data_IF_329859614685
#
_entry.id   IF_329859614685
#
_cell.length_a   1.000
_cell.length_b   1.000
_cell.length_c   1.000
_cell.angle_alpha   90.00
_cell.angle_beta   90.00
_cell.angle_gamma   90.00
#
_symmetry.space_group_name_H-M   'P 1'
#
loop_
_entity.id
_entity.type
_entity.pdbx_description
1 polymer ?
#
# COMPACT_ATOMS: atom_id res chain seq x y z
N UNK A 1 -46.12 5.35 10.06
CA UNK A 1 -46.03 3.87 10.36
C UNK A 1 -44.42 3.22 10.31
N UNK A 2 -43.95 3.61 11.57
CA UNK A 2 -42.74 3.00 11.90
C UNK A 2 -42.68 1.31 11.72
N UNK A 3 -41.91 0.87 10.24
CA UNK A 3 -41.54 -0.45 10.25
C UNK A 3 -40.81 -1.10 11.44
N UNK A 4 -41.91 -1.96 12.24
CA UNK A 4 -41.00 -2.55 13.41
C UNK A 4 -39.85 -3.32 12.97
N UNK A 5 -39.05 -3.89 11.64
CA UNK A 5 -38.42 -4.47 11.34
C UNK A 5 -37.09 -3.39 10.78
N UNK A 6 -37.06 -2.48 10.57
CA UNK A 6 -35.95 -1.21 10.58
C UNK A 6 -35.41 -1.72 11.90
N UNK A 7 -34.45 -2.81 11.81
CA UNK A 7 -33.24 -2.40 13.08
C UNK A 7 -32.52 -1.51 13.18
N UNK A 8 -32.37 -0.84 14.36
CA UNK A 8 -30.86 0.22 14.05
C UNK A 8 -30.17 0.37 12.77
N UNK A 9 -30.66 1.05 11.83
CA UNK A 9 -29.48 1.29 10.55
C UNK A 9 -28.17 1.89 11.54
N UNK A 10 -27.36 0.50 11.57
CA UNK A 10 -25.84 0.87 12.08
C UNK A 10 -25.42 2.08 10.76
N UNK A 11 -24.95 3.55 11.64
CA UNK A 11 -24.46 4.52 10.72
C UNK A 11 -23.80 4.10 9.52
N UNK A 12 -24.27 4.58 8.23
CA UNK A 12 -23.43 4.02 7.16
C UNK A 12 -21.52 4.22 7.02
N UNK A 13 -21.58 4.49 8.27
CA UNK A 13 -19.85 5.03 8.25
C UNK A 13 -18.54 3.87 7.83
N UNK A 14 -19.29 2.60 7.69
CA UNK A 14 -18.30 1.92 6.90
C UNK A 14 -18.57 2.20 5.25
N UNK A 15 -19.29 3.42 4.93
CA UNK A 15 -19.30 3.48 3.62
C UNK A 15 -18.13 5.09 3.11
N UNK A 16 -17.84 5.44 4.32
CA UNK A 16 -16.97 6.83 4.38
C UNK A 16 -16.19 6.42 3.64
N UNK A 17 -15.56 7.43 2.11
CA UNK A 17 -14.30 7.24 1.38
C UNK A 17 -13.24 7.03 2.34
N UNK A 18 -12.28 6.65 1.55
CA UNK A 18 -10.87 6.96 2.67
C UNK A 18 -10.08 8.31 2.69
N UNK A 19 -9.48 8.46 3.97
CA UNK A 19 -9.39 9.86 3.53
C UNK A 19 -7.74 9.93 3.33
N UNK A 20 -7.16 10.37 2.58
CA UNK A 20 -5.50 10.36 2.57
C UNK A 20 -5.30 11.14 3.57
N UNK A 21 -3.85 10.83 4.77
CA UNK A 21 -3.51 11.56 5.78
C UNK A 21 -2.42 11.97 4.98
N UNK A 22 -1.87 10.99 4.01
CA UNK A 22 -0.21 11.19 3.66
C UNK A 22 0.06 10.83 2.54
N UNK A 23 1.03 11.05 1.78
CA UNK A 23 1.53 10.52 0.50
C UNK A 23 2.73 10.64 -0.15
N UNK A 24 3.63 9.86 -1.29
CA UNK A 24 4.31 10.33 -1.61
C UNK A 24 3.49 10.24 -3.35
N UNK A 25 4.00 11.54 -3.76
CA UNK A 25 3.53 11.69 -5.03
C UNK A 25 4.23 11.55 -6.46
N UNK A 26 5.72 11.90 -6.11
CA UNK A 26 6.68 11.41 -6.90
C UNK A 26 6.88 10.49 -7.30
N UNK A 27 7.24 10.24 -8.82
CA UNK A 27 7.37 8.56 -9.07
C UNK A 27 8.37 7.58 -8.70
N UNK A 28 8.06 6.65 -7.57
CA UNK A 28 8.78 5.57 -7.09
C UNK A 28 9.50 4.38 -8.03
N UNK A 29 10.76 4.63 -7.82
CA UNK A 29 11.21 3.97 -9.48
C UNK A 29 12.48 2.78 -8.43
N UNK A 30 12.00 1.53 -8.92
CA UNK A 30 12.12 -0.28 -8.53
C UNK A 30 12.98 -0.59 -9.61
N UNK A 31 14.01 -0.93 -9.27
CA UNK A 31 14.77 -1.64 -9.97
C UNK A 31 15.62 -2.07 -8.90
N UNK A 32 15.74 -3.78 -8.65
CA UNK A 32 16.77 -4.52 -8.35
C UNK A 32 16.84 -4.96 -6.91
N UNK A 33 16.59 -3.67 -6.47
CA UNK A 33 17.50 -3.27 -4.91
C UNK A 33 15.96 -2.72 -4.27
N UNK A 34 16.02 -3.07 -2.74
CA UNK A 34 15.01 -2.29 -1.96
C UNK A 34 15.04 -0.67 -1.86
N UNK A 35 14.16 -0.68 -2.17
CA UNK A 35 13.42 1.45 -2.52
C UNK A 35 12.97 1.65 -0.88
N UNK A 36 13.47 2.53 -0.41
CA UNK A 36 12.25 3.10 0.70
C UNK A 36 11.47 4.22 0.58
N UNK A 37 10.44 4.14 1.56
CA UNK A 37 9.47 5.58 1.03
C UNK A 37 9.19 5.88 2.15
N UNK A 38 8.88 7.31 2.20
CA UNK A 38 8.81 7.86 3.65
C UNK A 38 8.23 9.35 3.14
N UNK A 39 7.13 9.65 3.86
CA UNK A 39 6.14 10.79 3.79
C UNK A 39 5.37 10.98 5.24
N UNK A 40 5.80 12.54 5.57
CA UNK A 40 4.57 13.08 6.67
C UNK A 40 3.30 12.35 6.55
N UNK A 41 2.49 12.17 7.53
CA UNK A 41 1.31 11.80 7.60
C UNK A 41 0.44 12.71 8.94
N UNK A 42 -0.92 12.84 8.53
CA UNK A 42 -1.65 13.49 9.37
C UNK A 42 -2.65 12.91 9.87
N UNK A 43 -2.41 11.46 10.49
CA UNK A 43 -3.20 10.35 11.05
C UNK A 43 -3.50 10.65 12.23
N UNK A 44 -4.76 10.47 12.43
CA UNK A 44 -5.21 10.85 13.69
C UNK A 44 -5.01 9.83 14.79
N UNK A 45 -5.02 10.22 15.96
CA UNK A 45 -4.61 8.85 17.50
C UNK A 45 -5.44 7.75 16.70
N UNK A 46 -4.99 6.66 17.13
CA UNK A 46 -6.07 5.18 17.01
C UNK A 46 -7.15 5.18 17.81
N UNK A 47 -8.04 5.02 17.16
CA UNK A 47 -9.33 5.20 18.15
C UNK A 47 -10.16 4.12 18.07
N UNK A 48 -9.23 2.89 17.14
CA UNK A 48 -9.86 1.35 17.31
C UNK A 48 -10.92 0.85 16.35
N UNK A 49 -12.22 2.12 15.89
CA UNK A 49 -12.56 2.11 14.78
C UNK A 49 -12.15 2.28 13.36
N UNK A 50 -10.79 3.05 13.11
CA UNK A 50 -10.62 3.51 12.11
C UNK A 50 -10.42 2.03 11.62
N UNK A 51 -10.46 2.42 9.84
CA UNK A 51 -9.36 1.69 9.09
C UNK A 51 -8.44 2.38 8.57
N UNK A 52 -6.66 1.43 8.53
CA UNK A 52 -5.94 1.83 7.53
C UNK A 52 -5.32 1.17 6.26
N UNK A 53 -4.94 2.33 5.69
CA UNK A 53 -4.99 1.10 4.29
C UNK A 53 -3.65 2.15 3.55
N UNK A 54 -3.15 1.16 2.82
CA UNK A 54 -1.63 1.48 1.83
C UNK A 54 -2.38 1.20 1.05
N UNK A 55 -2.56 2.56 0.16
CA UNK A 55 -2.71 2.64 -1.72
C UNK A 55 -1.64 2.58 -2.25
N UNK A 56 -1.49 2.13 -3.12
CA UNK A 56 0.00 2.05 -4.31
C UNK A 56 -0.61 2.19 -5.78
N UNK A 57 -0.55 3.38 -6.03
CA UNK A 57 -1.49 3.54 -7.34
C UNK A 57 -0.14 3.77 -8.50
N UNK A 58 -0.95 3.88 -9.98
CA UNK A 58 -0.16 4.34 -11.25
C UNK A 58 0.89 3.15 -10.69
N UNK A 59 1.14 1.62 -10.65
CA UNK A 59 2.33 0.97 -11.29
C UNK A 59 2.60 0.95 -13.19
N UNK A 60 3.40 1.10 -13.29
CA UNK A 60 3.47 0.92 -14.53
C UNK A 60 5.55 0.14 -14.86
N UNK A 61 5.87 -0.60 -16.06
CA UNK A 61 6.65 -1.27 -16.00
C UNK A 61 6.76 -1.77 -17.81
N UNK A 62 8.19 -1.16 -18.22
CA UNK A 62 8.59 -1.42 -19.78
C UNK A 62 8.37 -2.92 -19.95
N UNK A 63 8.10 -3.54 -19.59
CA UNK A 63 8.69 -4.80 -19.27
C UNK A 63 8.29 -5.84 -18.04
N UNK A 64 7.72 -7.16 -18.25
CA UNK A 64 7.60 -7.92 -17.18
C UNK A 64 8.82 -8.33 -16.06
N UNK A 65 8.43 -7.81 -14.86
CA UNK A 65 9.33 -7.88 -13.56
C UNK A 65 9.81 -9.22 -13.75
N UNK A 66 10.64 -9.30 -13.29
CA UNK A 66 11.27 -11.01 -13.00
C UNK A 66 10.99 -11.21 -11.62
N UNK A 67 10.54 -10.37 -10.70
CA UNK A 67 10.11 -10.53 -9.47
C UNK A 67 9.14 -10.01 -8.72
N UNK A 68 7.86 -10.88 -7.77
CA UNK A 68 7.53 -9.86 -7.27
C UNK A 68 7.75 -8.87 -6.41
N UNK A 69 6.90 -7.70 -5.83
CA UNK A 69 7.77 -6.87 -4.80
C UNK A 69 7.10 -6.74 -3.45
N UNK A 70 7.36 -7.30 -2.61
CA UNK A 70 6.82 -7.00 -1.05
C UNK A 70 6.72 -5.32 -0.38
N UNK A 71 5.80 -5.30 -0.05
CA UNK A 71 5.56 -3.62 0.41
C UNK A 71 5.24 -4.28 2.29
N UNK A 72 6.70 -3.93 2.84
CA UNK A 72 7.01 -3.92 3.94
C UNK A 72 7.15 -2.48 5.07
N UNK A 73 6.24 -2.50 5.76
CA UNK A 73 5.98 -1.60 6.71
C UNK A 73 7.26 -1.39 7.92
N UNK A 74 7.57 -0.43 7.86
CA UNK A 74 8.62 0.22 8.67
C UNK A 74 8.28 0.46 10.30
N UNK A 75 8.13 -0.20 11.40
CA UNK A 75 7.86 0.10 12.48
C UNK A 75 8.90 1.34 13.23
N UNK A 76 8.32 2.43 14.31
CA UNK A 76 9.58 2.74 14.99
C UNK A 76 10.49 1.99 15.44
N UNK A 77 10.18 0.67 16.02
CA UNK A 77 11.71 0.11 16.65
C UNK A 77 11.06 -1.59 16.31
N UNK A 78 12.31 -2.52 15.54
CA UNK A 78 12.23 -4.04 15.03
C UNK A 78 12.59 -3.95 13.77
N UNK A 79 11.80 -5.11 13.05
CA UNK A 79 12.27 -5.74 12.31
C UNK A 79 11.05 -4.70 10.85
N UNK A 80 10.98 -5.11 10.02
CA UNK A 80 9.79 -5.10 8.69
C UNK A 80 9.06 -5.28 8.85
N UNK A 81 7.67 -5.36 8.63
CA UNK A 81 6.35 -6.10 8.33
C UNK A 81 5.72 -6.20 7.24
N UNK A 82 6.39 -7.42 6.80
CA UNK A 82 5.58 -7.63 5.00
C UNK A 82 3.83 -7.45 5.59
N UNK A 83 3.66 -6.17 4.32
CA UNK A 83 2.39 -5.77 4.48
C UNK A 83 1.28 -6.67 3.20
N UNK A 84 2.06 -6.92 2.33
CA UNK A 84 1.39 -7.57 1.16
C UNK A 84 2.82 -7.85 0.18
N UNK A 85 2.36 -7.83 -1.28
CA UNK A 85 2.99 -8.35 -2.43
C UNK A 85 2.22 -7.69 -3.53
N UNK A 86 3.07 -7.31 -4.40
CA UNK A 86 2.44 -6.48 -5.33
C UNK A 86 2.33 -7.35 -6.77
N UNK A 87 0.93 -8.23 -6.92
CA UNK A 87 1.13 -9.12 -8.04
C UNK A 87 0.78 -8.45 -9.56
N UNK A 88 2.38 -8.85 -10.07
CA UNK A 88 2.36 -7.85 -11.27
C UNK A 88 2.00 -8.63 -12.40
N UNK A 89 0.94 -9.48 -12.10
CA UNK A 89 0.18 -10.57 -13.36
C UNK A 89 -0.80 -9.78 -14.54
N UNK A 90 -1.42 -8.51 -13.68
CA UNK A 90 -1.78 -7.43 -14.81
C UNK A 90 -1.37 -6.80 -15.42
N UNK A 91 0.20 -6.79 -14.93
CA UNK A 91 0.88 -5.76 -16.35
C UNK A 91 0.92 -6.39 -17.78
N UNK A 92 0.85 -7.82 -17.89
CA UNK A 92 1.07 -8.05 -18.73
C UNK A 92 0.03 -7.67 -20.07
N UNK A 93 -1.14 -7.30 -19.45
CA UNK A 93 -2.35 -6.80 -20.39
C UNK A 93 -1.77 -5.11 -20.54
N UNK A 94 -1.51 -4.35 -19.01
CA UNK A 94 -0.71 -3.39 -19.61
C UNK A 94 0.18 -3.05 -20.60
N UNK A 95 1.30 -3.94 -21.13
CA UNK A 95 1.84 -3.98 -21.84
C UNK A 95 1.31 -4.27 -23.31
N UNK A 96 0.35 -5.18 -23.51
CA UNK A 96 -0.08 -5.22 -24.64
C UNK A 96 -1.32 -4.48 -25.30
N UNK A 97 -1.05 -3.22 -24.64
CA UNK A 97 -1.58 -1.85 -25.38
C UNK A 97 -2.78 -1.25 -24.61
N UNK A 98 -3.43 -1.64 -23.83
CA UNK A 98 -4.31 -1.67 -23.02
C UNK A 98 -3.75 -0.27 -22.02
N UNK A 99 -3.29 0.82 -22.43
CA UNK A 99 -2.44 1.39 -21.34
C UNK A 99 -3.02 2.32 -20.90
N UNK A 100 -4.57 2.24 -20.63
CA UNK A 100 -5.37 3.36 -19.83
C UNK A 100 -5.59 2.56 -18.60
N UNK A 101 -5.04 1.24 -18.61
CA UNK A 101 -5.54 1.06 -17.14
C UNK A 101 -4.03 0.61 -15.85
N UNK A 102 -3.58 2.02 -15.50
CA UNK A 102 -2.56 1.72 -14.75
C UNK A 102 -2.82 0.82 -13.40
N UNK A 103 -1.83 -0.01 -12.99
CA UNK A 103 -2.48 -1.40 -11.79
C UNK A 103 -2.46 -0.50 -10.56
N UNK A 104 -3.48 -0.57 -9.65
CA UNK A 104 -3.58 0.05 -8.32
C UNK A 104 -3.36 -0.91 -7.64
N UNK A 105 -3.04 -1.21 -6.21
CA UNK A 105 -3.48 -2.10 -5.08
C UNK A 105 -3.64 -1.42 -3.72
N UNK A 106 -4.81 -1.73 -3.05
CA UNK A 106 -4.90 -1.74 -1.68
C UNK A 106 -4.65 -2.43 -0.90
N UNK A 107 -4.08 -2.14 0.25
CA UNK A 107 -3.49 -3.19 1.42
C UNK A 107 -4.39 -2.38 2.44
N UNK A 108 -5.43 -3.13 2.96
CA UNK A 108 -5.86 -3.10 5.01
C UNK A 108 -4.33 -3.57 5.70
N UNK A 109 -3.79 -2.44 6.84
CA UNK A 109 -3.19 -2.76 7.62
C UNK A 109 -3.79 -1.90 8.87
N UNK A 110 -4.85 -2.38 8.93
CA UNK A 110 -5.58 -1.84 10.58
C UNK A 110 -5.06 -2.50 11.25
N UNK A 111 -5.32 -4.19 11.23
CA UNK A 111 -4.74 -4.78 12.28
C UNK A 111 -3.13 -5.11 12.82
N UNK A 112 -2.71 -4.41 11.73
CA UNK A 112 -1.15 -4.06 11.93
C UNK A 112 -0.87 -2.56 12.39
N UNK A 113 -1.08 -1.94 12.23
CA UNK A 113 -1.13 -0.49 13.21
C UNK A 113 -1.72 -0.54 14.19
N UNK A 114 -3.08 -1.36 14.98
CA UNK A 114 -2.98 -1.37 16.31
C UNK A 114 -2.32 -2.53 17.02
N UNK A 115 -1.78 -2.95 16.06
CA UNK A 115 -0.69 -3.76 17.02
C UNK A 115 0.25 -3.25 17.09
N UNK A 116 0.91 -2.47 16.42
CA UNK A 116 2.23 -1.83 16.18
C UNK A 116 1.71 -0.57 17.97
N UNK A 117 0.71 0.46 17.47
CA UNK A 117 0.17 1.06 18.19
C UNK A 117 0.23 0.91 19.44
N UNK A 118 -0.08 -0.33 20.02
CA UNK A 118 -0.47 -1.01 21.31
C UNK A 118 1.15 -1.02 21.77
N UNK A 119 2.06 -1.45 21.06
CA UNK A 119 3.23 -1.88 21.27
C UNK A 119 4.47 -0.71 21.72
N UNK A 120 3.17 0.75 21.11
CA UNK A 120 4.41 1.42 20.80
C UNK A 120 5.69 1.94 20.00
N UNK A 121 5.01 1.33 18.59
CA UNK A 121 5.91 0.79 17.76
C UNK A 121 5.06 1.56 16.00
N UNK A 122 4.19 2.38 16.23
CA UNK A 122 3.71 3.16 15.32
C UNK A 122 4.06 4.19 15.53
N UNK A 123 4.07 4.73 14.51
CA UNK A 123 4.46 6.61 14.31
C UNK A 123 3.80 7.28 13.39
N UNK A 124 2.57 8.01 14.35
CA UNK A 124 1.26 8.54 13.72
C UNK A 124 1.66 9.62 12.53
N UNK A 125 3.13 10.82 13.17
CA UNK A 125 3.46 11.42 12.29
C UNK A 125 4.09 11.09 10.97
N UNK A 126 4.46 9.87 10.55
CA UNK A 126 5.32 9.69 9.37
C UNK A 126 5.64 8.37 9.44
N UNK A 127 4.84 7.81 7.67
CA UNK A 127 4.90 6.69 7.65
C UNK A 127 6.28 6.10 6.78
N UNK A 128 6.35 5.00 6.99
CA UNK A 128 7.61 4.41 6.79
C UNK A 128 7.50 2.96 5.97
N UNK A 129 7.68 2.62 4.57
CA UNK A 129 7.64 1.48 4.11
C UNK A 129 8.82 1.64 3.33
N UNK A 130 9.44 0.06 2.86
CA UNK A 130 10.21 -0.08 1.93
C UNK A 130 9.75 -1.09 1.00
N UNK A 131 10.03 -1.19 -0.26
CA UNK A 131 9.97 -2.15 -1.27
C UNK A 131 10.47 -2.96 -1.54
N UNK A 132 10.50 -4.18 -1.71
CA UNK A 132 11.88 -4.79 -2.10
C UNK A 132 11.32 -6.17 -2.85
N UNK A 133 12.19 -7.07 -3.77
CA UNK A 133 11.84 -7.78 -4.28
C UNK A 133 11.75 -8.91 -3.55
N UNK A 134 10.65 -9.84 -4.13
CA UNK A 134 10.70 -10.98 -2.95
C UNK A 134 10.33 -12.45 -4.13
N UNK A 135 10.94 -13.42 -3.68
CA UNK A 135 11.13 -14.26 -4.46
C UNK A 135 11.88 -14.43 -5.96
N UNK A 136 12.75 -13.50 -6.08
CA UNK A 136 13.22 -13.21 -7.40
C UNK A 136 14.12 -14.19 -8.23
N UNK A 137 13.87 -14.89 -9.48
CA UNK A 137 14.77 -15.56 -9.78
C UNK A 137 15.92 -14.38 -10.46
N UNK A 138 17.18 -15.04 -10.27
CA UNK A 138 18.23 -14.65 -10.58
C UNK A 138 18.51 -14.54 -12.29
N UNK A 139 17.95 -14.39 -12.93
CA UNK A 139 18.31 -13.94 -14.35
C UNK A 139 19.68 -13.25 -14.72
N UNK A 140 20.77 -14.14 -15.45
CA UNK A 140 22.07 -13.76 -15.14
C UNK A 140 22.20 -12.63 -16.25
N UNK A 141 21.84 -12.46 -17.29
CA UNK A 141 21.54 -11.67 -18.43
C UNK A 141 21.20 -10.70 -18.50
N UNK A 142 20.41 -10.18 -17.94
CA UNK A 142 19.02 -8.85 -18.51
C UNK A 142 19.04 -7.95 -16.62
N UNK A 143 19.42 -6.77 -17.28
CA UNK A 143 18.68 -6.29 -15.79
C UNK A 143 17.29 -6.60 -15.66
N UNK A 144 16.70 -6.01 -14.26
CA UNK A 144 15.59 -6.00 -14.06
C UNK A 144 14.71 -5.01 -14.60
N UNK A 145 13.95 -4.72 -15.07
CA UNK A 145 12.75 -3.86 -15.87
C UNK A 145 12.40 -3.01 -14.93
N UNK A 146 12.07 -2.00 -15.00
CA UNK A 146 11.98 -0.74 -13.86
C UNK A 146 10.60 -0.72 -14.02
N UNK A 147 10.23 -1.14 -12.57
CA UNK A 147 9.02 -0.52 -12.08
C UNK A 147 8.53 0.45 -11.38
N UNK A 148 7.60 1.71 -12.14
CA UNK A 148 7.54 2.65 -11.67
C UNK A 148 6.43 2.84 -10.82
N UNK A 149 5.99 3.31 -9.61
CA UNK A 149 4.92 3.60 -8.99
C UNK A 149 4.75 5.30 -8.57
N UNK A 150 3.41 5.63 -9.70
CA UNK A 150 3.15 7.02 -9.47
C UNK A 150 3.24 7.35 -7.97
N UNK A 151 2.13 6.96 -6.93
CA UNK A 151 1.42 7.34 -5.78
C UNK A 151 2.18 6.47 -5.07
N UNK A 152 2.08 6.62 -3.75
CA UNK A 152 1.96 5.60 -2.42
C UNK A 152 1.09 6.72 -1.43
N UNK A 153 0.00 5.89 -0.84
CA UNK A 153 -0.34 6.82 -0.25
C UNK A 153 -0.85 6.12 1.11
N UNK A 154 -0.95 6.72 2.69
CA UNK A 154 -1.76 6.40 3.64
C UNK A 154 -3.16 7.02 3.74
N UNK A 155 -4.13 6.08 3.59
CA UNK A 155 -5.53 6.17 4.02
C UNK A 155 -6.22 5.75 4.87
N UNK A 156 -7.18 6.47 5.61
CA UNK A 156 -7.68 6.24 6.70
C UNK A 156 -9.39 6.27 6.31
N UNK A 157 -9.78 5.48 6.67
CA UNK A 157 -11.63 5.56 6.49
C UNK A 157 -12.41 4.91 7.89
#
# INVERSE_FOLDING_TARGET
>A
MDDPNRGPQRPRERNRPPRRVGAVDEPVRLQGDATRVEFPTDAPATRGDERFLVSVEHIRADDLPNAEWGVYLEPTSGEPVLVGTLPLFGMRESLQGNSDHDLSYLFDITDLVQRLDAEGRWDAERFRATLAPVNAVPVEAEPDPEVVIGTIALLIQ
#
